data_IF_411795762716
#
_entry.id   IF_411795762716
#
_cell.length_a   1.000
_cell.length_b   1.000
_cell.length_c   1.000
_cell.angle_alpha   90.00
_cell.angle_beta   90.00
_cell.angle_gamma   90.00
#
_symmetry.space_group_name_H-M   'P 1'
#
loop_
_entity.id
_entity.type
_entity.pdbx_description
1 polymer ?
#
# COMPACT_ATOMS: atom_id res chain seq x y z
N UNK A 1 21.80 5.93 -0.30
CA UNK A 1 20.71 5.75 0.99
C UNK A 1 19.78 4.68 0.33
N UNK A 2 19.98 3.76 1.46
CA UNK A 2 18.86 2.51 1.36
C UNK A 2 17.39 2.98 1.46
N UNK A 3 16.33 3.27 0.51
CA UNK A 3 14.97 3.29 0.90
C UNK A 3 14.79 1.72 1.16
N UNK A 4 14.20 2.39 2.57
CA UNK A 4 14.30 1.51 3.34
C UNK A 4 12.66 0.43 3.22
N UNK A 5 12.71 -0.90 2.28
CA UNK A 5 11.70 -1.26 1.45
C UNK A 5 11.16 -1.96 2.79
N UNK A 6 10.08 -2.06 3.02
CA UNK A 6 8.95 -2.72 4.41
C UNK A 6 8.62 -4.04 3.87
N UNK A 7 8.32 -4.17 2.64
CA UNK A 7 7.95 -5.15 1.85
C UNK A 7 7.74 -5.33 0.35
N UNK A 8 8.08 -6.01 -0.95
CA UNK A 8 7.59 -6.56 -1.66
C UNK A 8 7.35 -7.64 -2.47
N UNK A 9 6.38 -7.67 -3.26
CA UNK A 9 5.96 -8.95 -3.80
C UNK A 9 5.27 -8.47 -5.05
N UNK A 10 3.96 -10.21 -5.40
CA UNK A 10 3.13 -9.87 -6.36
C UNK A 10 1.93 -9.66 -5.76
N UNK A 11 1.14 -8.86 -6.09
CA UNK A 11 -0.60 -8.08 -5.43
C UNK A 11 -1.15 -8.07 -6.79
N UNK A 12 -2.66 -7.91 -6.54
CA UNK A 12 -3.50 -7.65 -7.63
C UNK A 12 -4.07 -6.55 -7.59
N UNK A 13 -4.55 -5.42 -8.18
CA UNK A 13 -5.09 -4.67 -8.37
C UNK A 13 -6.46 -4.79 -8.80
N UNK A 14 -7.66 -4.77 -8.77
CA UNK A 14 -9.21 -4.49 -9.21
C UNK A 14 -9.29 -3.13 -10.28
N UNK A 15 -9.21 -3.02 -11.42
CA UNK A 15 -9.66 -2.01 -12.16
C UNK A 15 -10.71 -1.97 -12.70
N UNK A 16 -11.15 -0.87 -12.84
CA UNK A 16 -12.38 -0.72 -13.86
C UNK A 16 -11.63 -0.42 -15.08
N UNK A 17 -12.70 -1.65 -16.20
CA UNK A 17 -12.59 -1.40 -17.61
C UNK A 17 -13.50 -0.62 -18.26
N UNK A 18 -13.86 -0.38 -19.38
CA UNK A 18 -14.96 0.36 -20.28
C UNK A 18 -16.15 -1.19 -19.91
N UNK A 19 -15.90 -2.16 -19.72
CA UNK A 19 -16.97 -3.30 -19.46
C UNK A 19 -16.56 -3.87 -18.48
N UNK A 20 -17.08 -3.92 -17.54
CA UNK A 20 -17.07 -4.12 -15.96
C UNK A 20 -15.67 -4.07 -15.08
N UNK A 21 -15.53 -4.68 -14.13
CA UNK A 21 -13.97 -5.06 -13.04
C UNK A 21 -13.01 -6.28 -13.69
N UNK A 22 -11.59 -6.03 -13.91
CA UNK A 22 -10.67 -6.90 -13.76
C UNK A 22 -9.88 -6.80 -13.38
N UNK A 23 -9.32 -8.05 -12.55
CA UNK A 23 -7.79 -8.13 -11.92
C UNK A 23 -6.68 -7.95 -12.79
N UNK A 24 -5.46 -7.10 -12.28
CA UNK A 24 -4.85 -6.60 -13.30
C UNK A 24 -2.89 -7.65 -12.21
N UNK A 25 -2.47 -8.35 -12.42
CA UNK A 25 -1.39 -8.39 -11.51
C UNK A 25 0.17 -7.53 -11.56
N UNK A 26 0.57 -7.05 -10.17
CA UNK A 26 1.37 -5.92 -9.89
C UNK A 26 2.50 -6.59 -9.28
N UNK A 27 3.30 -5.79 -9.22
CA UNK A 27 4.65 -5.76 -8.59
C UNK A 27 4.85 -4.97 -7.65
N UNK A 28 4.13 -4.96 -6.42
CA UNK A 28 4.24 -4.04 -4.91
C UNK A 28 5.71 -3.79 -4.44
N UNK A 29 5.78 -2.62 -4.09
CA UNK A 29 6.93 -2.03 -3.16
C UNK A 29 6.25 -0.98 -1.90
N UNK A 30 6.61 -1.61 -0.57
CA UNK A 30 6.42 -1.06 0.19
C UNK A 30 7.27 -0.23 1.11
N UNK A 31 7.56 1.38 0.73
CA UNK A 31 8.78 1.85 1.08
C UNK A 31 8.22 2.42 2.76
N UNK A 32 9.15 2.73 3.67
CA UNK A 32 8.58 3.65 4.57
C UNK A 32 9.24 4.88 4.39
N UNK A 33 8.63 5.51 5.54
CA UNK A 33 9.23 7.30 5.37
C UNK A 33 10.81 7.32 5.58
N UNK A 34 11.47 7.77 4.86
CA UNK A 34 13.28 8.53 5.26
C UNK A 34 13.29 9.91 5.33
N UNK A 35 14.09 10.31 5.52
CA UNK A 35 14.52 11.96 5.78
C UNK A 35 13.78 12.75 4.67
N UNK A 36 13.69 12.19 3.07
CA UNK A 36 13.29 13.86 2.74
C UNK A 36 12.36 12.74 1.40
N UNK A 37 11.83 11.56 1.90
CA UNK A 37 10.74 10.62 1.26
C UNK A 37 9.13 9.99 2.48
N UNK A 38 8.42 10.24 1.74
CA UNK A 38 7.18 10.24 2.54
C UNK A 38 6.92 8.08 2.44
N UNK A 39 6.17 7.79 3.52
CA UNK A 39 6.04 6.65 3.50
C UNK A 39 4.98 6.27 2.03
N UNK A 40 4.82 4.93 1.15
CA UNK A 40 4.57 5.23 -0.18
C UNK A 40 4.00 3.20 -0.37
N UNK A 41 3.19 3.48 -1.19
CA UNK A 41 3.43 2.01 -1.73
C UNK A 41 3.36 2.45 -3.42
N UNK A 42 4.32 1.24 -4.17
CA UNK A 42 4.22 1.75 -5.36
C UNK A 42 4.16 0.36 -5.90
N UNK A 43 2.97 0.68 -7.09
CA UNK A 43 2.68 -0.99 -8.01
C UNK A 43 3.50 -0.68 -9.25
N UNK A 44 3.70 -1.69 -9.51
CA UNK A 44 4.39 -1.52 -11.14
C UNK A 44 3.64 -2.71 -12.01
N UNK A 45 3.60 -2.10 -13.18
CA UNK A 45 2.70 -3.41 -14.10
C UNK A 45 3.94 -4.37 -14.57
N UNK A 46 3.90 -5.74 -14.55
CA UNK A 46 5.01 -6.33 -15.09
C UNK A 46 4.61 -7.58 -14.05
N UNK A 47 5.97 -8.30 -14.51
CA UNK A 47 5.91 -9.79 -14.07
C UNK A 47 6.65 -9.74 -12.63
N UNK A 48 8.00 -9.12 -12.17
CA UNK A 48 8.90 -9.86 -12.10
C UNK A 48 10.09 -8.97 -11.40
N UNK A 49 10.04 -7.42 -11.70
CA UNK A 49 11.26 -6.10 -11.07
C UNK A 49 10.81 -4.57 -12.19
N UNK A 50 11.10 -4.12 -11.20
CA UNK A 50 10.77 -2.45 -12.05
C UNK A 50 11.95 -2.36 -13.09
N UNK A 51 11.35 -2.56 -14.60
CA UNK A 51 12.37 -2.08 -14.84
C UNK A 51 12.27 -0.32 -15.40
N UNK A 52 13.11 0.10 -15.42
CA UNK A 52 12.99 1.44 -15.42
C UNK A 52 12.53 1.52 -17.14
N UNK A 53 11.13 2.63 -17.02
CA UNK A 53 10.31 3.21 -17.92
C UNK A 53 9.76 2.15 -18.89
N UNK A 54 8.56 2.60 -19.28
CA UNK A 54 7.53 2.21 -19.96
C UNK A 54 6.29 1.25 -19.59
N UNK A 55 5.95 1.30 -18.18
CA UNK A 55 4.84 0.46 -17.85
C UNK A 55 4.09 1.98 -16.70
N UNK A 56 2.87 1.80 -16.86
CA UNK A 56 1.98 2.58 -15.86
C UNK A 56 2.32 2.44 -14.50
N UNK A 57 3.31 3.08 -13.63
CA UNK A 57 3.30 3.16 -12.57
C UNK A 57 2.23 3.49 -11.56
N UNK A 58 1.51 3.21 -10.81
CA UNK A 58 0.74 3.76 -9.88
C UNK A 58 1.42 3.90 -8.41
N UNK A 59 1.32 5.45 -7.31
CA UNK A 59 2.11 5.47 -6.05
C UNK A 59 0.73 5.63 -5.28
N UNK A 60 0.63 5.11 -4.20
CA UNK A 60 0.10 5.33 -2.95
C UNK A 60 0.95 6.26 -2.10
N UNK A 61 0.87 7.32 -1.55
CA UNK A 61 1.14 7.54 -0.43
C UNK A 61 0.36 7.45 0.96
N UNK A 62 1.08 6.66 1.62
CA UNK A 62 0.34 6.07 3.11
C UNK A 62 -0.49 7.35 4.07
N UNK A 63 0.29 8.49 4.12
CA UNK A 63 -0.32 9.61 4.74
C UNK A 63 -1.96 10.08 4.34
N UNK A 64 -2.12 9.83 2.86
CA UNK A 64 -3.19 10.31 2.66
C UNK A 64 -3.96 8.95 2.71
N UNK A 65 -4.38 7.29 3.45
CA UNK A 65 -5.13 6.37 3.98
C UNK A 65 -5.10 6.85 4.90
N UNK A 66 -6.78 6.42 4.64
CA UNK A 66 -7.94 6.53 5.81
C UNK A 66 -8.60 5.15 6.16
N UNK A 67 -8.46 4.12 5.57
CA UNK A 67 -8.40 2.65 6.04
C UNK A 67 -7.78 1.81 5.01
N UNK A 68 -7.69 0.77 5.75
CA UNK A 68 -7.06 -0.66 5.31
C UNK A 68 -7.43 -2.11 6.35
N UNK A 69 -7.95 -2.85 5.48
CA UNK A 69 -8.76 -3.74 5.88
C UNK A 69 -8.87 -4.85 4.79
N UNK A 70 -9.22 -6.18 5.39
CA UNK A 70 -9.87 -7.60 4.66
C UNK A 70 -10.99 -6.84 3.85
N UNK A 71 -11.52 -7.44 2.72
CA UNK A 71 -12.54 -7.12 1.91
C UNK A 71 -13.21 -7.96 2.47
N UNK A 72 -14.08 -8.34 3.41
CA UNK A 72 -15.33 -9.29 3.78
C UNK A 72 -16.38 -9.35 2.82
N UNK A 73 -17.03 -10.04 2.16
CA UNK A 73 -18.19 -10.30 1.33
C UNK A 73 -18.01 -9.81 0.24
N UNK A 74 -16.54 -10.16 -0.56
CA UNK A 74 -16.29 -10.25 -1.80
C UNK A 74 -16.66 -11.64 -2.64
N UNK A 75 -17.66 -11.51 -3.39
CA UNK A 75 -18.12 -13.00 -3.94
C UNK A 75 -16.57 -13.56 -4.22
N UNK A 76 -16.79 -14.76 -3.95
CA UNK A 76 -15.51 -15.64 -4.77
C UNK A 76 -15.39 -15.82 -6.20
N UNK A 77 -16.45 -15.35 -6.79
CA UNK A 77 -16.41 -14.97 -8.52
C UNK A 77 -15.56 -14.13 -9.21
N UNK A 78 -15.06 -13.62 -8.53
CA UNK A 78 -14.31 -12.18 -9.06
C UNK A 78 -12.82 -12.08 -8.38
N UNK A 79 -12.42 -12.58 -7.40
CA UNK A 79 -11.06 -12.77 -6.90
C UNK A 79 -10.23 -13.67 -7.45
N UNK A 80 -8.45 -13.56 -7.62
CA UNK A 80 -8.06 -14.44 -8.34
C UNK A 80 -7.87 -15.59 -7.71
N UNK A 81 -7.86 -16.78 -7.61
CA UNK A 81 -7.19 -17.84 -7.05
C UNK A 81 -6.50 -18.04 -6.07
N UNK A 82 -6.64 -17.91 -5.02
CA UNK A 82 -5.74 -18.71 -3.75
C UNK A 82 -5.32 -17.31 -2.93
N UNK A 83 -6.01 -16.22 -3.36
CA UNK A 83 -5.70 -14.95 -2.87
C UNK A 83 -6.72 -14.52 -1.65
N UNK A 84 -6.22 -13.59 -1.10
CA UNK A 84 -7.37 -12.79 -0.16
C UNK A 84 -7.05 -10.90 -0.38
N UNK A 85 -8.88 -10.70 -1.13
CA UNK A 85 -8.99 -9.23 -1.15
C UNK A 85 -8.65 -8.75 0.17
N UNK A 86 -8.26 -7.06 -0.20
CA UNK A 86 -8.32 -6.31 0.76
C UNK A 86 -8.35 -4.98 0.51
N UNK A 87 -9.07 -3.65 1.27
CA UNK A 87 -9.11 -2.75 0.95
C UNK A 87 -7.70 -1.67 1.42
N UNK A 88 -7.67 -0.68 0.39
CA UNK A 88 -6.40 0.54 0.37
C UNK A 88 -7.60 1.88 0.30
N UNK A 89 -7.86 2.45 0.88
CA UNK A 89 -9.08 3.71 0.62
C UNK A 89 -7.92 5.03 1.11
N UNK A 90 -7.74 5.68 0.32
CA UNK A 90 -7.10 7.14 0.31
C UNK A 90 -8.53 7.95 0.54
N UNK A 91 -8.06 9.20 1.00
CA UNK A 91 -8.83 10.14 0.46
C UNK A 91 -9.24 10.79 -0.70
N UNK A 92 -8.76 10.53 -1.42
CA UNK A 92 -8.78 10.51 -2.97
C UNK A 92 -9.00 9.49 -4.00
N UNK A 93 -9.17 8.31 -3.70
CA UNK A 93 -9.25 7.07 -4.27
C UNK A 93 -9.82 5.41 -3.38
N UNK A 94 -9.99 4.42 -3.50
CA UNK A 94 -10.30 3.48 -3.14
C UNK A 94 -9.64 2.15 -3.69
N UNK A 95 -9.00 1.61 -3.38
CA UNK A 95 -7.93 0.44 -4.09
C UNK A 95 -8.76 -0.77 -3.70
N UNK A 96 -8.97 -1.55 -4.61
CA UNK A 96 -9.35 -2.88 -4.05
C UNK A 96 -8.01 -4.16 -4.77
N UNK A 97 -7.24 -4.35 -3.50
CA UNK A 97 -5.87 -5.29 -3.65
C UNK A 97 -6.05 -6.76 -3.29
N UNK A 98 -5.26 -7.63 -3.80
CA UNK A 98 -5.97 -8.73 -3.44
C UNK A 98 -4.07 -9.49 -3.38
N UNK A 99 -3.46 -10.04 -2.60
CA UNK A 99 -2.55 -10.79 -1.88
C UNK A 99 -2.87 -12.58 -2.03
N UNK A 100 -2.19 -12.88 -2.13
CA UNK A 100 -1.66 -14.53 -1.74
C UNK A 100 -2.24 -14.59 -0.39
N UNK A 101 -3.37 -16.02 0.10
CA UNK A 101 -3.62 -15.76 1.43
C UNK A 101 -2.58 -15.73 2.43
N UNK A 102 -1.17 -16.49 2.31
CA UNK A 102 -0.20 -16.51 3.50
C UNK A 102 0.59 -14.81 3.25
N UNK A 103 0.49 -13.98 2.59
CA UNK A 103 0.96 -13.00 2.75
C UNK A 103 -0.12 -11.74 2.77
N UNK A 104 -1.28 -11.94 3.06
CA UNK A 104 -2.13 -10.85 2.63
C UNK A 104 -2.39 -10.15 4.38
N UNK A 105 -2.59 -11.07 4.90
CA UNK A 105 -2.56 -10.37 6.63
C UNK A 105 -0.89 -9.12 6.82
N UNK A 106 -0.17 -10.02 6.49
CA UNK A 106 1.32 -8.96 6.24
C UNK A 106 1.23 -7.62 5.77
N UNK A 107 0.64 -7.55 4.40
CA UNK A 107 0.44 -6.56 3.48
C UNK A 107 -0.17 -5.65 4.18
N UNK A 108 -1.35 -6.15 4.90
CA UNK A 108 -2.41 -5.28 5.75
C UNK A 108 -1.73 -4.59 7.29
N UNK A 109 -0.93 -5.43 7.59
CA UNK A 109 -0.07 -5.10 9.16
C UNK A 109 0.86 -3.90 8.42
N UNK A 110 1.64 -4.15 7.62
CA UNK A 110 2.45 -3.22 7.25
C UNK A 110 1.92 -1.89 6.59
N UNK A 111 0.54 -1.81 5.89
CA UNK A 111 0.13 -1.01 5.05
C UNK A 111 -0.61 -0.55 6.84
N UNK A 112 -1.29 -0.84 7.43
CA UNK A 112 -1.26 -0.23 8.51
C UNK A 112 -0.89 0.74 9.24
N UNK A 113 0.41 0.06 9.72
CA UNK A 113 1.58 0.44 10.73
C UNK A 113 2.14 1.85 9.69
N UNK A 114 2.37 1.93 8.86
CA UNK A 114 2.81 2.51 7.73
C UNK A 114 2.18 3.79 7.78
N UNK A 115 0.73 3.77 7.55
CA UNK A 115 -0.72 4.64 7.20
C UNK A 115 -0.94 5.37 8.04
N UNK A 116 -0.71 4.59 9.62
CA UNK A 116 -1.49 5.12 10.89
C UNK A 116 -0.58 5.29 12.07
N UNK A 117 0.78 5.93 11.69
CA UNK A 117 1.73 5.46 13.18
C UNK A 117 1.16 5.74 13.98
N UNK A 118 1.17 4.93 15.27
CA UNK A 118 0.83 5.50 16.25
C UNK A 118 1.70 6.37 17.13
N UNK A 119 1.70 7.68 17.58
CA UNK A 119 2.45 8.17 17.44
C UNK A 119 2.77 8.18 19.14
N UNK A 120 3.89 8.01 19.49
CA UNK A 120 4.33 7.50 21.05
C UNK A 120 4.07 9.39 21.88
N UNK A 121 3.33 9.42 23.18
CA UNK A 121 2.73 10.35 23.64
C UNK A 121 4.38 10.51 24.35
N UNK A 122 5.45 11.64 24.26
CA UNK A 122 6.39 12.31 24.59
C UNK A 122 7.47 12.06 23.95
N UNK A 123 7.55 12.46 22.29
CA UNK A 123 8.70 12.97 21.94
C UNK A 123 8.20 14.35 21.38
N UNK A 124 7.66 15.19 21.75
CA UNK A 124 8.25 16.70 21.63
C UNK A 124 8.89 17.09 22.48
N UNK A 125 10.84 17.00 22.03
CA UNK A 125 11.15 17.73 22.32
C UNK A 125 11.45 18.90 21.59
N UNK A 126 10.70 19.64 22.39
CA UNK A 126 10.65 21.45 22.50
C UNK A 126 11.76 21.86 22.58
N UNK A 127 13.27 22.32 21.64
CA UNK A 127 14.65 22.81 21.91
C UNK A 127 14.48 24.32 22.30
N UNK A 128 13.20 24.63 22.45
CA UNK A 128 12.98 26.20 22.69
C UNK A 128 12.21 26.78 23.80
N UNK A 129 12.57 26.05 24.61
CA UNK A 129 12.53 26.90 26.40
C UNK A 129 13.64 27.65 26.97
N UNK A 130 13.85 28.89 25.65
CA UNK A 130 14.92 29.74 26.67
C UNK A 130 13.84 30.83 25.47
N UNK A 131 13.09 31.75 26.66
CA UNK A 131 13.79 32.42 27.31
C UNK A 131 12.86 33.84 28.32
N UNK A 132 12.70 33.64 29.87
CA UNK A 132 12.53 34.74 30.67
C UNK A 132 13.58 34.66 31.87
#
# INVERSE_FOLDING_TARGET
>A
MEEAVVKQGAIYLQLQQTFGKRWKRFWAVLYRAGPASAARLELHEGSERPRRAEGGRRLVRLSDCVHVAEAVGTDGAACPKDTVPFLLDTTHRRFLLAAEGAQAAEWIRCLCELAFPVRAPGTDSDPLGGWD
#
